data_IF_573735867578
#
_entry.id   IF_573735867578
#
_cell.length_a   1.000
_cell.length_b   1.000
_cell.length_c   1.000
_cell.angle_alpha   90.00
_cell.angle_beta   90.00
_cell.angle_gamma   90.00
#
_symmetry.space_group_name_H-M   'P 1'
#
loop_
_entity.id
_entity.type
_entity.pdbx_description
1 polymer ?
#
# COMPACT_ATOMS: atom_id res chain seq x y z
N UNK A 1 15.10 0.26 34.16
CA UNK A 1 15.21 -1.07 32.67
C UNK A 1 15.94 -0.21 31.65
N UNK A 2 16.62 -0.04 30.89
CA UNK A 2 17.55 0.48 29.95
C UNK A 2 17.30 -0.53 28.66
N UNK A 3 17.37 0.35 28.13
CA UNK A 3 17.42 -0.72 26.64
C UNK A 3 18.03 -0.33 25.36
N UNK A 4 19.21 -1.19 24.84
CA UNK A 4 20.49 -1.11 24.42
C UNK A 4 20.48 0.01 22.67
N UNK A 5 18.88 -0.33 22.50
CA UNK A 5 18.81 0.50 20.86
C UNK A 5 17.01 0.92 20.90
N UNK A 6 16.75 1.34 19.71
CA UNK A 6 15.56 1.95 19.65
C UNK A 6 15.62 2.07 17.68
N UNK A 7 13.97 1.86 16.97
CA UNK A 7 14.33 1.98 16.08
C UNK A 7 13.25 2.91 15.33
N UNK A 8 13.21 3.35 14.38
CA UNK A 8 12.31 4.37 13.79
C UNK A 8 11.47 3.75 12.74
N UNK A 9 10.18 3.79 12.59
CA UNK A 9 9.65 2.85 11.60
C UNK A 9 8.55 4.24 10.64
N UNK A 10 8.00 4.35 10.97
CA UNK A 10 6.49 5.29 10.94
C UNK A 10 7.25 6.76 11.02
N UNK A 11 8.60 7.02 11.74
CA UNK A 11 9.12 8.38 11.65
C UNK A 11 9.67 8.70 10.42
N UNK A 12 10.14 7.42 10.06
CA UNK A 12 11.03 7.91 8.79
C UNK A 12 10.17 8.17 7.35
N UNK A 13 9.24 7.64 6.87
CA UNK A 13 8.18 7.52 5.93
C UNK A 13 8.36 8.90 5.68
N UNK A 14 8.87 9.97 5.75
CA UNK A 14 8.35 11.09 5.77
C UNK A 14 10.05 12.08 5.42
N UNK A 15 10.70 11.08 5.13
CA UNK A 15 12.25 11.43 4.90
C UNK A 15 12.28 11.71 3.15
N UNK A 16 13.35 12.61 3.35
CA UNK A 16 13.24 12.80 1.37
C UNK A 16 14.22 12.04 0.65
N UNK A 17 14.48 11.16 1.02
CA UNK A 17 15.12 9.73 0.46
C UNK A 17 14.24 9.07 0.47
N UNK A 18 13.01 8.89 0.68
CA UNK A 18 12.15 7.88 0.98
C UNK A 18 11.08 7.55 -0.33
N UNK A 19 10.87 6.75 -1.20
CA UNK A 19 10.10 6.63 -2.32
C UNK A 19 8.57 7.19 -1.83
N UNK A 20 7.85 7.12 -0.90
CA UNK A 20 6.97 7.56 -0.58
C UNK A 20 6.50 9.11 -1.25
N UNK A 21 4.97 8.87 -2.25
CA UNK A 21 4.43 10.37 -3.18
C UNK A 21 5.02 11.69 -1.78
N UNK A 22 4.84 12.69 -2.76
CA UNK A 22 4.78 14.05 -1.61
C UNK A 22 3.48 14.20 -1.20
N UNK A 23 2.38 13.86 -1.89
CA UNK A 23 0.93 13.70 -1.37
C UNK A 23 0.92 12.75 -0.15
N UNK A 24 1.73 11.95 -0.07
CA UNK A 24 1.58 10.91 1.13
C UNK A 24 2.32 10.99 2.25
N UNK A 25 3.40 11.71 1.94
CA UNK A 25 4.57 12.55 2.99
C UNK A 25 3.49 13.44 4.05
N UNK A 26 2.80 14.37 3.07
CA UNK A 26 2.19 15.32 3.61
C UNK A 26 1.08 14.52 4.31
N UNK A 27 0.19 14.00 3.23
CA UNK A 27 -0.93 13.13 4.71
C UNK A 27 -0.39 12.51 6.05
N UNK A 28 1.18 12.60 5.96
CA UNK A 28 1.30 11.95 6.99
C UNK A 28 1.80 12.99 7.96
N UNK A 29 2.38 14.18 7.58
CA UNK A 29 2.62 15.19 8.29
C UNK A 29 1.44 15.50 9.02
N UNK A 30 0.31 15.74 8.18
CA UNK A 30 -1.33 16.69 8.57
C UNK A 30 -2.06 15.53 9.62
N UNK A 31 -1.15 14.25 10.10
CA UNK A 31 -2.35 13.33 10.56
C UNK A 31 -1.87 13.89 12.44
N UNK A 32 -2.56 14.67 13.20
CA UNK A 32 -1.92 15.08 14.84
C UNK A 32 -1.34 14.15 15.19
N UNK A 33 -1.95 12.50 15.42
CA UNK A 33 -1.54 11.25 16.02
C UNK A 33 -2.30 11.33 17.32
N UNK A 34 -1.82 10.18 18.45
CA UNK A 34 -2.05 10.65 20.15
C UNK A 34 -1.08 10.22 20.84
N UNK A 35 -1.21 10.34 22.38
CA UNK A 35 -0.61 9.72 23.22
C UNK A 35 -0.81 8.50 23.28
N UNK A 36 0.33 7.44 23.67
CA UNK A 36 0.09 6.24 24.09
C UNK A 36 -0.81 5.57 24.64
N UNK A 37 -1.71 6.60 25.39
CA UNK A 37 -2.93 6.49 26.36
C UNK A 37 -4.31 6.08 25.48
N UNK A 38 -3.98 6.63 24.54
CA UNK A 38 -5.46 6.49 23.41
C UNK A 38 -5.23 5.71 21.98
N UNK A 39 -3.91 5.12 21.93
CA UNK A 39 -3.50 4.35 20.55
C UNK A 39 -4.83 3.55 20.61
N UNK A 40 -5.41 2.52 20.93
CA UNK A 40 -6.31 1.50 21.27
C UNK A 40 -7.57 2.35 20.69
N UNK A 41 -7.38 3.56 20.48
CA UNK A 41 -9.11 4.02 19.72
C UNK A 41 -8.93 3.80 18.55
N UNK A 42 -8.27 3.55 17.55
CA UNK A 42 -7.82 3.32 16.40
C UNK A 42 -8.39 2.29 15.80
N UNK A 43 -8.99 1.06 16.75
CA UNK A 43 -9.69 -0.01 16.10
C UNK A 43 -11.57 0.11 16.03
N UNK A 44 -11.85 1.44 17.08
CA UNK A 44 -12.84 1.93 17.10
C UNK A 44 -13.35 2.89 15.85
N UNK A 45 -12.48 3.80 15.58
CA UNK A 45 -12.69 4.91 14.63
C UNK A 45 -11.52 5.77 14.21
N UNK A 46 -11.09 6.69 13.27
CA UNK A 46 -9.76 7.45 13.21
C UNK A 46 -9.65 8.25 14.24
N UNK A 47 -8.35 8.07 14.66
CA UNK A 47 -7.77 8.71 15.91
C UNK A 47 -6.26 9.43 15.94
N UNK A 48 -6.25 10.85 15.77
CA UNK A 48 -5.02 10.63 15.22
C UNK A 48 -4.72 10.94 13.91
N UNK A 49 -5.86 10.80 13.23
CA UNK A 49 -5.78 10.78 12.36
C UNK A 49 -5.27 9.50 11.02
N UNK A 50 -4.77 8.13 12.46
CA UNK A 50 -4.86 7.18 12.01
C UNK A 50 -6.21 5.86 12.30
N UNK A 51 -6.21 5.00 11.83
CA UNK A 51 -7.30 3.54 12.40
C UNK A 51 -6.80 2.46 12.29
N UNK A 52 -7.66 1.59 12.31
CA UNK A 52 -6.74 0.23 12.35
C UNK A 52 -8.38 -1.05 11.13
N UNK A 53 -7.72 -1.48 10.46
CA UNK A 53 -8.56 -2.41 9.38
C UNK A 53 -7.91 -3.07 9.66
N UNK A 54 -8.44 -4.66 8.71
CA UNK A 54 -7.84 -6.17 8.81
C UNK A 54 -7.32 -6.25 7.37
N UNK A 55 -6.04 -6.47 7.55
CA UNK A 55 -5.56 -7.54 6.15
C UNK A 55 -5.96 -8.55 5.71
N UNK A 56 -5.78 -9.11 4.62
CA UNK A 56 -6.61 -10.29 3.82
C UNK A 56 -6.13 -11.39 4.40
N UNK A 57 -5.28 -11.45 5.52
CA UNK A 57 -5.23 -12.40 5.97
C UNK A 57 -5.71 -12.05 7.69
N UNK A 58 -6.64 -11.33 8.66
CA UNK A 58 -7.19 -10.96 9.40
C UNK A 58 -6.28 -10.03 10.62
N UNK A 59 -4.84 -10.27 9.79
CA UNK A 59 -4.16 -9.34 10.72
C UNK A 59 -4.15 -7.48 10.97
N UNK A 60 -3.75 -7.04 12.13
CA UNK A 60 -4.32 -5.50 11.94
C UNK A 60 -3.49 -4.76 11.75
N UNK A 61 -3.84 -3.71 10.80
CA UNK A 61 -3.14 -3.05 10.36
C UNK A 61 -3.33 -1.41 10.54
N UNK A 62 -2.28 -0.55 11.33
CA UNK A 62 -2.37 0.90 11.56
C UNK A 62 -2.43 1.45 9.78
N UNK A 63 -3.18 1.91 9.40
CA UNK A 63 -3.15 3.14 8.30
C UNK A 63 -3.70 4.90 8.47
N UNK A 64 -3.25 5.52 7.86
CA UNK A 64 -3.74 7.46 7.79
C UNK A 64 -5.31 6.35 7.45
N UNK A 65 -6.32 7.41 7.63
CA UNK A 65 -8.00 7.18 7.61
C UNK A 65 -7.68 8.30 6.83
N UNK A 66 -7.87 8.16 5.34
CA UNK A 66 -7.64 8.37 4.22
C UNK A 66 -9.22 7.78 3.81
N UNK A 67 -10.01 8.55 2.65
CA UNK A 67 -11.34 8.03 2.15
C UNK A 67 -11.42 6.87 1.72
N UNK A 68 -10.57 6.26 1.03
CA UNK A 68 -10.06 5.12 0.72
C UNK A 68 -10.45 3.84 2.28
N UNK A 69 -9.29 4.24 3.05
CA UNK A 69 -9.03 3.25 4.65
C UNK A 69 -10.33 3.66 5.18
N UNK A 70 -11.37 4.14 5.19
CA UNK A 70 -12.54 4.51 5.56
C UNK A 70 -13.09 3.49 4.97
N UNK A 71 -13.64 3.71 3.59
CA UNK A 71 -14.49 2.75 3.19
C UNK A 71 -13.25 1.15 3.29
N UNK A 72 -12.26 1.01 3.54
CA UNK A 72 -11.69 -0.31 3.78
C UNK A 72 -12.74 -0.66 4.87
N UNK A 73 -12.44 0.12 6.34
CA UNK A 73 -12.55 -0.31 7.67
C UNK A 73 -14.51 -0.26 7.53
N UNK A 74 -15.24 -0.27 6.83
CA UNK A 74 -16.41 0.16 6.31
C UNK A 74 -16.53 -1.68 5.83
N UNK A 75 -16.09 -1.99 4.71
CA UNK A 75 -16.02 -3.26 4.06
C UNK A 75 -15.69 -3.92 5.32
N UNK A 76 -14.56 -4.36 6.14
CA UNK A 76 -14.47 -4.85 7.24
C UNK A 76 -15.51 -5.29 8.59
N UNK A 77 -16.31 -3.92 8.68
CA UNK A 77 -17.04 -4.09 9.39
C UNK A 77 -18.49 -4.64 8.85
N UNK A 78 -19.24 -4.82 7.71
CA UNK A 78 -20.84 -4.90 7.04
C UNK A 78 -20.04 -5.82 5.86
N UNK A 79 -19.21 -6.33 5.80
CA UNK A 79 -19.33 -7.40 4.75
C UNK A 79 -18.36 -8.62 4.97
N UNK A 80 -16.85 -8.21 5.17
CA UNK A 80 -15.57 -9.28 5.66
C UNK A 80 -15.80 -9.83 7.09
N UNK A 81 -16.63 -9.14 8.08
CA UNK A 81 -17.39 -9.91 9.22
C UNK A 81 -18.50 -11.26 8.79
N UNK A 82 -18.75 -11.08 7.48
CA UNK A 82 -19.92 -11.99 7.54
C UNK A 82 -19.21 -13.44 7.00
N UNK A 83 -20.01 -14.30 7.30
CA UNK A 83 -19.98 -15.92 7.37
C UNK A 83 -19.71 -16.11 5.45
N UNK A 84 -18.28 -16.67 4.94
CA UNK A 84 -18.21 -16.66 3.61
C UNK A 84 -19.71 -16.68 2.77
N UNK A 85 -20.49 -17.96 3.07
CA UNK A 85 -21.54 -18.12 2.05
C UNK A 85 -22.87 -16.90 2.18
N UNK A 86 -22.38 -15.77 3.28
CA UNK A 86 -23.48 -14.78 3.03
C UNK A 86 -22.65 -13.51 2.34
N UNK A 87 -21.75 -13.33 2.28
CA UNK A 87 -20.80 -12.37 1.56
C UNK A 87 -21.10 -11.60 -0.17
N UNK A 88 -21.43 -13.08 -0.91
CA UNK A 88 -21.71 -12.24 -2.11
C UNK A 88 -23.28 -11.51 -2.10
N UNK A 89 -24.22 -12.62 -1.53
CA UNK A 89 -26.02 -11.82 -1.42
C UNK A 89 -25.71 -10.58 -0.26
N UNK A 90 -24.37 -10.22 0.27
CA UNK A 90 -24.51 -8.66 0.61
C UNK A 90 -23.82 -7.98 -0.24
N UNK A 91 -22.91 -8.26 -0.89
CA UNK A 91 -22.61 -7.23 -1.75
C UNK A 91 -23.66 -6.96 -2.66
N UNK A 92 -24.14 -8.09 -3.25
CA UNK A 92 -24.94 -7.70 -4.36
C UNK A 92 -26.47 -6.60 -4.01
N UNK A 93 -27.08 -7.11 -2.52
CA UNK A 93 -27.79 -6.15 -2.03
C UNK A 93 -27.48 -4.76 -1.76
N UNK A 94 -26.19 -4.30 -2.05
CA UNK A 94 -25.51 -3.03 -1.74
C UNK A 94 -24.48 -2.47 -3.05
N UNK A 95 -24.75 -3.48 -3.94
CA UNK A 95 -24.25 -3.03 -5.30
C UNK A 95 -23.64 -1.99 -5.70
N UNK A 96 -24.85 -1.30 -6.06
CA UNK A 96 -24.50 0.35 -6.55
C UNK A 96 -23.69 1.22 -5.14
N UNK A 97 -24.26 1.23 -4.60
CA UNK A 97 -23.55 1.70 -3.11
C UNK A 97 -21.82 1.50 -3.12
N UNK A 98 -21.60 0.33 -3.40
CA UNK A 98 -20.04 -0.10 -2.81
C UNK A 98 -20.00 0.24 -4.43
N UNK A 99 -20.19 0.08 -5.75
CA UNK A 99 -19.36 0.58 -6.67
C UNK A 99 -19.17 2.13 -6.55
N UNK A 100 -20.48 2.60 -6.01
CA UNK A 100 -20.06 3.99 -6.41
C UNK A 100 -18.73 4.51 -5.37
N UNK A 101 -18.75 3.96 -3.84
CA UNK A 101 -17.96 4.38 -2.96
C UNK A 101 -16.40 4.03 -3.53
N UNK A 102 -16.74 2.79 -4.20
CA UNK A 102 -15.30 2.58 -5.15
C UNK A 102 -14.23 3.53 -5.62
N UNK A 103 -15.62 3.56 -6.81
CA UNK A 103 -15.25 4.93 -7.83
C UNK A 103 -14.75 6.20 -7.12
N UNK A 104 -15.51 6.72 -6.03
CA UNK A 104 -15.08 7.88 -5.16
C UNK A 104 -14.17 8.26 -4.65
N UNK A 105 -13.92 7.25 -3.93
CA UNK A 105 -13.39 7.07 -2.45
C UNK A 105 -11.43 6.30 -2.37
N UNK A 106 -11.70 4.91 -3.53
CA UNK A 106 -11.00 4.27 -2.79
C UNK A 106 -9.89 3.48 -4.26
N UNK A 107 -8.53 3.34 -4.22
CA UNK A 107 -7.47 2.91 -4.80
C UNK A 107 -7.66 2.10 -5.91
N UNK A 108 -8.48 1.18 -5.94
CA UNK A 108 -9.35 0.02 -6.95
C UNK A 108 -10.67 0.74 -7.16
N UNK A 109 -10.67 1.52 -8.25
CA UNK A 109 -12.42 1.63 -9.03
C UNK A 109 -12.92 0.62 -9.19
N UNK A 110 -14.23 0.76 -9.68
CA UNK A 110 -15.13 -0.42 -10.26
C UNK A 110 -14.62 -0.21 -11.87
N UNK A 111 -14.20 -1.51 -12.64
CA UNK A 111 -13.94 -1.84 -13.54
C UNK A 111 -15.35 -1.03 -14.74
N UNK A 112 -15.88 -1.84 -14.60
CA UNK A 112 -17.04 -1.79 -15.57
C UNK A 112 -17.33 -0.18 -15.91
N UNK A 113 -17.44 0.57 -17.23
CA UNK A 113 -17.53 1.79 -17.03
C UNK A 113 -18.07 1.92 -19.09
N UNK A 114 -19.04 2.49 -19.31
CA UNK A 114 -19.40 2.79 -20.88
C UNK A 114 -18.89 3.65 -21.15
N UNK A 115 -18.54 4.02 -22.96
CA UNK A 115 -18.19 4.90 -23.37
C UNK A 115 -18.83 6.61 -22.82
N UNK A 116 -19.80 6.26 -22.58
CA UNK A 116 -20.40 7.42 -22.23
C UNK A 116 -20.46 7.61 -20.47
N UNK A 117 -19.51 7.28 -19.69
CA UNK A 117 -18.95 7.18 -18.73
C UNK A 117 -20.11 6.30 -17.73
N UNK A 118 -21.23 5.48 -18.02
CA UNK A 118 -22.45 5.36 -16.68
C UNK A 118 -21.27 3.88 -16.54
N UNK A 119 -21.96 3.35 -15.68
CA UNK A 119 -21.21 2.40 -14.58
C UNK A 119 -21.81 1.23 -15.77
N UNK A 120 -21.77 0.28 -15.73
CA UNK A 120 -21.47 -1.25 -16.27
C UNK A 120 -20.90 -2.16 -15.40
N UNK A 121 -21.85 -3.45 -16.03
CA UNK A 121 -21.06 -4.41 -15.69
C UNK A 121 -20.21 -5.16 -16.81
N UNK A 122 -19.36 -5.98 -16.30
CA UNK A 122 -18.69 -6.53 -17.51
C UNK A 122 -19.20 -6.93 -18.62
N UNK A 123 -20.50 -8.06 -18.88
CA UNK A 123 -21.31 -8.72 -19.56
C UNK A 123 -21.86 -7.84 -20.38
N UNK A 124 -22.20 -6.21 -19.51
CA UNK A 124 -22.91 -5.33 -20.43
C UNK A 124 -21.87 -3.95 -21.11
N UNK A 125 -20.36 -4.60 -20.87
CA UNK A 125 -19.56 -4.05 -21.72
C UNK A 125 -19.84 -4.18 -23.29
N UNK A 126 -19.22 -3.44 -23.89
CA UNK A 126 -18.42 -3.92 -25.40
C UNK A 126 -16.97 -4.33 -25.16
N UNK A 127 -16.43 -4.63 -26.32
CA UNK A 127 -15.02 -5.48 -26.59
C UNK A 127 -14.84 -4.04 -26.63
N UNK A 128 -14.73 -3.00 -27.03
CA UNK A 128 -13.93 -1.89 -27.14
C UNK A 128 -13.93 -0.71 -25.99
N UNK A 129 -15.15 -1.13 -25.13
CA UNK A 129 -15.10 -0.89 -23.78
C UNK A 129 -13.94 -1.28 -22.92
N UNK A 130 -13.74 -2.29 -22.86
CA UNK A 130 -12.89 -3.19 -22.06
C UNK A 130 -12.00 -2.96 -22.85
N UNK A 131 -11.10 -2.81 -23.97
CA UNK A 131 -9.72 -2.25 -24.43
C UNK A 131 -9.56 -0.94 -24.00
N UNK A 132 -10.22 -0.41 -23.80
CA UNK A 132 -9.81 1.27 -23.74
C UNK A 132 -10.10 1.53 -22.08
N UNK A 133 -11.13 0.57 -21.55
CA UNK A 133 -11.18 0.50 -19.71
C UNK A 133 -9.83 0.06 -19.19
N UNK A 134 -9.38 -0.77 -20.30
CA UNK A 134 -8.20 -1.55 -19.55
C UNK A 134 -6.46 -0.50 -19.59
N UNK A 135 -6.60 -0.09 -20.81
CA UNK A 135 -5.78 1.01 -21.05
C UNK A 135 -5.62 1.79 -19.84
N UNK A 136 -6.79 2.90 -19.86
CA UNK A 136 -6.91 3.58 -18.76
C UNK A 136 -6.70 3.25 -17.16
N UNK A 137 -6.75 2.59 -17.18
CA UNK A 137 -6.51 1.97 -15.60
C UNK A 137 -4.76 1.57 -15.07
N UNK A 138 -4.41 1.50 -16.26
CA UNK A 138 -2.94 0.24 -16.56
C UNK A 138 -1.43 1.03 -17.08
N UNK A 139 -2.62 1.94 -17.78
CA UNK A 139 -1.37 3.08 -18.58
C UNK A 139 -1.32 4.11 -18.20
N UNK A 140 -0.26 4.71 -17.80
CA UNK A 140 -0.11 6.41 -16.90
C UNK A 140 0.52 7.03 -18.61
N UNK A 141 -0.16 7.66 -18.66
CA UNK A 141 -0.34 8.54 -20.18
C UNK A 141 0.19 9.68 -20.01
N UNK A 142 0.65 10.28 -18.92
CA UNK A 142 1.30 11.61 -18.48
C UNK A 142 2.84 11.24 -18.57
N UNK A 143 3.25 10.01 -18.56
CA UNK A 143 4.55 9.70 -17.93
C UNK A 143 4.78 8.17 -19.24
N UNK A 144 3.77 8.01 -20.22
CA UNK A 144 4.07 6.97 -21.50
C UNK A 144 4.11 5.92 -20.82
N UNK A 145 3.99 5.50 -19.83
CA UNK A 145 4.26 4.10 -19.33
C UNK A 145 2.86 2.96 -18.85
N UNK A 146 3.34 1.90 -18.89
CA UNK A 146 1.89 0.85 -18.06
C UNK A 146 3.14 1.02 -16.43
N UNK A 147 2.22 1.20 -15.63
CA UNK A 147 2.30 0.56 -14.10
C UNK A 147 3.08 -0.79 -13.95
N UNK A 148 3.18 -1.23 -14.96
CA UNK A 148 3.88 -2.92 -14.85
C UNK A 148 3.58 -3.57 -16.67
N UNK A 149 4.94 -4.10 -16.48
CA UNK A 149 4.44 -4.86 -17.78
C UNK A 149 3.99 -5.84 -17.94
N UNK A 150 3.67 -6.55 -16.99
CA UNK A 150 2.48 -7.81 -17.09
C UNK A 150 1.02 -7.14 -17.29
N UNK A 151 1.01 -5.44 -16.92
CA UNK A 151 -0.48 -5.22 -17.39
C UNK A 151 -0.62 -4.54 -19.11
N UNK A 152 0.35 -4.71 -19.64
CA UNK A 152 0.77 -4.51 -21.02
C UNK A 152 0.23 -5.85 -21.82
N UNK A 153 1.45 -6.75 -21.14
CA UNK A 153 0.85 -8.31 -21.77
C UNK A 153 -0.50 -8.92 -21.73
N UNK A 154 -0.98 -8.23 -20.10
CA UNK A 154 -2.20 -8.74 -19.94
C UNK A 154 -3.19 -8.14 -20.89
N UNK A 155 -3.22 -6.90 -21.61
CA UNK A 155 -4.02 -6.56 -22.72
C UNK A 155 -4.00 -6.94 -23.46
N UNK A 156 -2.54 -7.27 -24.36
CA UNK A 156 -2.26 -8.58 -25.08
C UNK A 156 -3.12 -9.68 -25.30
N UNK A 157 -2.63 -10.69 -24.18
CA UNK A 157 -3.64 -11.87 -24.36
C UNK A 157 -5.06 -11.34 -24.52
N UNK A 158 -5.59 -10.25 -23.72
CA UNK A 158 -7.12 -9.75 -24.29
C UNK A 158 -7.33 -9.85 -25.60
N UNK A 159 -6.20 -8.57 -26.25
CA UNK A 159 -6.23 -8.34 -28.08
C UNK A 159 -6.33 -10.08 -28.73
N UNK A 160 -5.69 -11.05 -27.89
CA UNK A 160 -5.95 -12.13 -28.60
C UNK A 160 -7.04 -12.77 -28.69
N UNK A 161 -7.77 -12.88 -27.95
CA UNK A 161 -8.67 -13.45 -27.48
C UNK A 161 -9.52 -13.13 -28.21
N UNK A 162 -10.07 -11.58 -28.33
CA UNK A 162 -10.64 -10.71 -28.66
C UNK A 162 -10.83 -10.92 -30.36
N UNK A 163 -9.48 -11.31 -30.91
CA UNK A 163 -9.27 -11.49 -32.46
C UNK A 163 -9.89 -13.00 -32.58
N UNK A 164 -9.58 -13.60 -32.07
CA UNK A 164 -10.14 -14.91 -31.72
C UNK A 164 -11.41 -14.90 -31.82
N UNK A 165 -12.04 -14.25 -31.00
CA UNK A 165 -13.56 -14.10 -31.63
C UNK A 165 -14.23 -13.58 -32.52
N UNK A 166 -13.66 -12.53 -33.43
CA UNK A 166 -14.41 -11.72 -34.31
C UNK A 166 -13.14 -12.12 -35.94
N UNK A 167 -12.15 -12.99 -35.70
CA UNK A 167 -11.73 -13.45 -36.85
C UNK A 167 -11.87 -13.64 -38.02
N UNK A 168 -12.53 -14.69 -37.94
CA UNK A 168 -13.56 -15.02 -39.28
C UNK A 168 -13.33 -16.14 -40.12
N UNK A 169 -11.77 -15.99 -40.10
CA UNK A 169 -11.12 -17.23 -40.75
C UNK A 169 -9.94 -17.17 -40.22
N UNK A 170 -9.18 -18.46 -40.43
CA UNK A 170 -7.79 -18.55 -39.69
C UNK A 170 -6.31 -17.75 -40.56
N UNK A 171 -6.03 -16.51 -39.37
CA UNK A 171 -4.91 -15.98 -39.79
C UNK A 171 -4.36 -15.45 -39.27
N UNK A 172 -2.84 -14.92 -39.10
CA UNK A 172 -1.96 -14.07 -38.20
C UNK A 172 -2.23 -13.46 -37.14
N UNK A 173 -2.53 -13.45 -36.02
CA UNK A 173 -2.72 -12.16 -35.07
C UNK A 173 -2.28 -11.18 -35.61
N UNK A 174 -3.09 -10.15 -35.50
CA UNK A 174 -2.23 -9.02 -35.90
C UNK A 174 -1.51 -8.24 -34.38
N UNK A 175 -1.62 -8.93 -33.33
CA UNK A 175 -0.56 -9.23 -31.94
C UNK A 175 0.47 -9.54 -32.03
N UNK A 176 1.39 -9.86 -32.92
CA UNK A 176 2.42 -9.96 -33.18
C UNK A 176 3.31 -10.54 -32.11
N UNK A 177 3.61 -8.99 -31.07
CA UNK A 177 4.69 -9.15 -30.27
C UNK A 177 3.97 -8.23 -29.17
N UNK A 178 3.87 -7.92 -28.39
CA UNK A 178 3.47 -6.86 -27.00
C UNK A 178 4.19 -5.50 -26.94
N UNK A 179 5.34 -5.41 -27.47
CA UNK A 179 6.33 -4.38 -27.76
C UNK A 179 5.13 -3.20 -28.64
N UNK A 180 3.92 -3.90 -29.59
CA UNK A 180 3.38 -2.90 -30.16
C UNK A 180 2.27 -2.13 -29.49
N UNK A 181 2.23 -2.79 -27.90
CA UNK A 181 1.21 -1.95 -27.01
C UNK A 181 1.87 -1.23 -25.86
N UNK A 182 3.92 -0.77 -26.42
CA UNK A 182 4.53 -0.39 -25.11
C UNK A 182 3.87 0.95 -25.40
N UNK A 183 3.05 1.43 -26.61
CA UNK A 183 2.59 2.90 -26.39
C UNK A 183 0.69 2.54 -27.26
N UNK A 184 0.23 2.06 -26.14
CA UNK A 184 -1.54 1.12 -26.79
C UNK A 184 -2.19 2.04 -27.67
N UNK A 185 -2.26 3.26 -27.45
CA UNK A 185 -3.37 3.91 -28.14
C UNK A 185 -3.59 3.63 -29.24
N UNK A 186 -2.48 3.78 -30.06
CA UNK A 186 -2.54 3.96 -31.59
C UNK A 186 -2.91 2.45 -32.27
N UNK A 187 -2.20 1.28 -31.69
CA UNK A 187 -2.81 0.22 -31.81
C UNK A 187 -3.91 -0.78 -31.63
N UNK A 188 -4.38 0.14 -30.30
CA UNK A 188 -5.63 -0.59 -29.95
C UNK A 188 -6.81 0.16 -30.73
N UNK A 189 -6.75 1.33 -31.33
CA UNK A 189 -7.63 2.32 -32.46
C UNK A 189 -7.44 1.31 -33.64
N UNK A 190 -5.92 0.65 -34.26
CA UNK A 190 -6.21 -0.12 -35.72
C UNK A 190 -6.71 -1.51 -35.29
N UNK A 191 -6.62 -2.22 -33.68
CA UNK A 191 -7.32 -2.58 -33.59
C UNK A 191 -8.70 -3.25 -33.81
N UNK A 192 -9.48 -2.21 -32.92
CA UNK A 192 -10.87 -2.16 -32.98
C UNK A 192 -10.96 -1.58 -34.26
N UNK A 193 -10.42 -0.53 -35.28
CA UNK A 193 -11.06 -0.59 -36.99
C UNK A 193 -10.88 -2.15 -37.67
N UNK A 194 -10.07 -3.08 -37.08
CA UNK A 194 -9.87 -4.25 -37.93
C UNK A 194 -10.61 -5.16 -37.85
N UNK A 195 -11.35 -4.91 -36.41
CA UNK A 195 -12.69 -5.63 -35.69
C UNK A 195 -13.64 -4.93 -35.69
N UNK A 196 -14.87 -4.31 -36.49
CA UNK A 196 -15.65 -3.35 -35.86
C UNK A 196 -16.68 -3.46 -35.43
N UNK A 197 -16.94 -5.56 -35.27
CA UNK A 197 -17.78 -5.72 -34.42
C UNK A 197 -17.57 -5.69 -32.55
N UNK A 198 -16.31 -5.17 -32.25
CA UNK A 198 -15.83 -4.92 -30.99
C UNK A 198 -17.06 -3.44 -30.39
N UNK A 199 -16.83 -3.18 -31.40
CA UNK A 199 -17.93 -1.23 -30.76
C UNK A 199 -19.35 -1.43 -30.48
N UNK A 200 -19.90 -2.85 -31.04
CA UNK A 200 -21.24 -3.31 -30.87
C UNK A 200 -21.51 -4.53 -29.76
N UNK A 201 -20.78 -5.10 -29.62
CA UNK A 201 -20.96 -6.68 -29.36
C UNK A 201 -20.76 -6.63 -27.98
N UNK A 202 -21.35 -6.97 -26.98
CA UNK A 202 -21.46 -6.98 -25.66
C UNK A 202 -20.14 -8.50 -25.35
N UNK A 203 -19.60 -8.07 -24.35
CA UNK A 203 -18.85 -9.23 -23.74
C UNK A 203 -19.81 -10.38 -23.52
N UNK A 204 -19.29 -11.75 -24.57
CA UNK A 204 -20.15 -13.15 -23.94
C UNK A 204 -19.74 -13.37 -22.75
N UNK A 205 -20.37 -14.58 -22.25
CA UNK A 205 -20.34 -15.09 -20.56
C UNK A 205 -18.72 -16.06 -20.64
N UNK A 206 -18.53 -16.36 -22.28
CA UNK A 206 -17.76 -17.05 -22.20
C UNK A 206 -15.97 -16.45 -21.73
N UNK A 207 -16.28 -15.03 -22.32
CA UNK A 207 -15.05 -14.18 -22.60
C UNK A 207 -15.03 -13.34 -21.09
N UNK A 208 -15.77 -13.48 -20.43
CA UNK A 208 -16.09 -12.75 -18.76
C UNK A 208 -15.51 -13.64 -18.38
N UNK A 209 -15.80 -14.69 -18.46
CA UNK A 209 -14.95 -15.55 -17.79
C UNK A 209 -13.72 -15.99 -18.06
N UNK A 210 -13.09 -15.97 -18.51
CA UNK A 210 -12.06 -15.68 -19.22
C UNK A 210 -11.20 -14.73 -19.30
N UNK A 211 -11.59 -13.48 -19.08
CA UNK A 211 -10.64 -12.05 -18.66
C UNK A 211 -10.86 -12.12 -17.01
N UNK A 212 -11.92 -12.66 -16.51
CA UNK A 212 -11.46 -12.76 -14.85
C UNK A 212 -10.71 -13.67 -14.63
N UNK A 213 -10.08 -14.71 -15.16
CA UNK A 213 -9.44 -15.64 -15.06
C UNK A 213 -8.01 -15.35 -15.25
N UNK A 214 -7.74 -14.51 -16.73
CA UNK A 214 -6.76 -13.88 -16.83
C UNK A 214 -6.25 -12.93 -16.13
N UNK A 215 -6.74 -12.01 -15.25
CA UNK A 215 -6.91 -11.12 -14.34
C UNK A 215 -6.44 -11.69 -13.08
N UNK A 216 -6.45 -13.05 -12.55
CA UNK A 216 -6.14 -13.74 -11.68
C UNK A 216 -4.82 -14.67 -11.87
N UNK A 217 -4.52 -14.51 -13.07
CA UNK A 217 -3.28 -15.43 -13.08
C UNK A 217 -2.24 -15.23 -12.43
N UNK A 218 -1.03 -16.39 -11.84
CA UNK A 218 0.06 -15.87 -11.01
C UNK A 218 1.41 -15.65 -12.07
N UNK A 219 2.23 -14.89 -11.70
CA UNK A 219 3.30 -14.17 -12.06
C UNK A 219 2.86 -12.88 -12.86
N UNK A 220 1.95 -12.50 -12.77
CA UNK A 220 1.70 -11.08 -12.97
C UNK A 220 1.58 -9.64 -11.80
N UNK A 221 1.55 -8.93 -11.63
CA UNK A 221 0.89 -7.94 -10.73
C UNK A 221 -0.76 -7.90 -10.95
N UNK A 222 -1.29 -7.55 -9.64
CA UNK A 222 -2.47 -7.34 -9.66
C UNK A 222 -3.21 -6.28 -10.59
N UNK A 223 -4.55 -6.60 -10.80
CA UNK A 223 -5.12 -5.78 -11.73
C UNK A 223 -5.62 -4.93 -10.65
N UNK A 224 -5.41 -3.00 -10.90
CA UNK A 224 -5.44 -2.02 -9.92
C UNK A 224 -7.26 -1.66 -9.63
N UNK A 225 -7.86 -2.59 -10.02
CA UNK A 225 -9.33 -1.91 -10.32
C UNK A 225 -9.89 -3.43 -9.65
N UNK A 226 -11.45 -3.39 -9.37
CA UNK A 226 -12.74 -4.46 -9.03
C UNK A 226 -12.96 -4.58 -10.12
N UNK A 227 -12.86 -5.87 -11.08
CA UNK A 227 -13.48 -5.97 -12.33
C UNK A 227 -15.00 -7.11 -12.03
N UNK A 228 -15.25 -7.50 -10.67
CA UNK A 228 -16.75 -8.27 -10.40
C UNK A 228 -16.74 -8.04 -8.65
N UNK A 229 -18.15 -8.09 -8.45
CA UNK A 229 -18.59 -8.65 -6.93
C UNK A 229 -19.09 -9.92 -6.43
N UNK A 230 -18.16 -11.04 -6.59
CA UNK A 230 -17.99 -12.32 -6.49
C UNK A 230 -17.24 -12.41 -5.01
N UNK A 231 -17.35 -13.92 -4.82
CA UNK A 231 -16.38 -14.76 -3.61
C UNK A 231 -15.80 -14.06 -3.51
N UNK A 232 -14.58 -13.31 -4.58
CA UNK A 232 -13.32 -13.32 -4.32
C UNK A 232 -13.42 -12.08 -4.17
N UNK A 233 -14.16 -10.90 -3.89
CA UNK A 233 -14.20 -9.43 -3.38
C UNK A 233 -13.10 -9.11 -2.50
N UNK A 234 -12.90 -10.10 -1.18
CA UNK A 234 -12.10 -9.31 -0.58
C UNK A 234 -10.48 -9.57 -1.04
N UNK A 235 -10.37 -10.70 -1.84
CA UNK A 235 -9.21 -10.60 -2.30
C UNK A 235 -8.70 -9.74 -3.55
N UNK A 236 -9.84 -9.55 -4.45
CA UNK A 236 -9.94 -7.88 -5.44
C UNK A 236 -9.89 -6.50 -4.32
N UNK A 237 -10.33 -6.43 -3.64
CA UNK A 237 -10.30 -5.36 -2.85
C UNK A 237 -8.79 -5.43 -1.97
N UNK A 238 -8.80 -5.88 -1.36
CA UNK A 238 -7.04 -5.52 -0.46
C UNK A 238 -5.45 -6.14 -0.94
N UNK A 239 -5.57 -6.94 -2.17
CA UNK A 239 -4.59 -7.24 -2.56
C UNK A 239 -3.45 -6.69 -3.11
N UNK A 240 -2.22 -6.61 -3.13
CA UNK A 240 -1.58 -5.59 -3.42
C UNK A 240 -1.91 -4.03 -3.00
N UNK A 241 -2.05 -3.91 -1.85
CA UNK A 241 -2.63 -1.91 -2.24
C UNK A 241 -1.82 -0.85 -0.97
N UNK A 242 -0.38 -1.71 -0.85
CA UNK A 242 0.81 -0.48 -0.61
C UNK A 242 1.39 0.35 -1.73
N UNK A 243 1.71 -0.01 -2.62
CA UNK A 243 2.90 0.58 -3.55
C UNK A 243 1.99 1.85 -3.91
N UNK A 244 0.61 2.15 -3.94
CA UNK A 244 -0.18 3.05 -4.60
C UNK A 244 0.55 4.75 -3.73
N UNK A 245 1.01 4.59 -2.74
CA UNK A 245 1.53 5.38 -1.62
C UNK A 245 3.00 5.92 -2.31
N UNK A 246 3.75 4.90 -3.04
CA UNK A 246 4.67 5.41 -4.09
C UNK A 246 4.86 6.36 -5.06
N UNK A 247 3.74 5.60 -6.18
CA UNK A 247 3.33 5.86 -7.05
C UNK A 247 2.06 6.55 -7.38
N UNK A 248 1.73 7.92 -6.63
CA UNK A 248 0.43 8.25 -6.88
C UNK A 248 0.13 8.31 -8.41
N UNK A 249 1.04 8.87 -9.57
CA UNK A 249 0.59 8.92 -10.70
C UNK A 249 -0.29 7.84 -11.63
N UNK A 250 0.03 6.38 -11.01
CA UNK A 250 -1.04 5.61 -11.28
C UNK A 250 -2.12 5.40 -10.62
N UNK A 251 -2.63 6.53 -9.52
CA UNK A 251 -3.79 6.09 -9.42
C UNK A 251 -4.45 7.28 -9.62
N UNK A 252 -5.59 6.78 -9.92
CA UNK A 252 -6.94 7.42 -10.53
C UNK A 252 -7.54 9.39 -9.57
N UNK A 253 -6.99 10.20 -10.16
CA UNK A 253 -6.99 11.69 -10.10
C UNK A 253 -5.68 12.22 -9.34
N UNK A 254 -4.76 11.26 -9.22
CA UNK A 254 -3.13 11.11 -8.53
C UNK A 254 -3.64 11.54 -6.66
N UNK A 255 -4.72 10.81 -6.47
CA UNK A 255 -5.87 11.57 -5.17
C UNK A 255 -4.93 10.40 -3.82
N UNK A 256 -4.34 11.03 -3.14
CA UNK A 256 -3.99 10.63 -1.50
C UNK A 256 -4.80 9.90 -0.66
N UNK A 257 -5.99 10.37 -1.19
CA UNK A 257 -6.99 10.40 0.13
C UNK A 257 -7.86 8.79 -0.63
N UNK A 258 -7.36 8.24 -1.74
CA UNK A 258 -7.34 7.03 -2.08
C UNK A 258 -7.09 5.82 -1.67
N UNK A 259 -6.04 5.96 -1.38
CA UNK A 259 -4.28 5.28 -1.04
C UNK A 259 -4.52 4.31 0.30
N UNK A 260 -3.94 3.86 0.71
CA UNK A 260 -3.37 3.14 1.71
C UNK A 260 -1.99 3.49 2.07
N UNK A 261 -2.13 4.12 3.39
CA UNK A 261 -0.82 4.60 3.94
C UNK A 261 -0.70 3.98 5.31
N UNK A 262 0.59 3.45 5.57
CA UNK A 262 1.05 2.70 6.77
C UNK A 262 1.73 3.57 7.47
N UNK A 263 1.11 3.93 9.29
CA UNK A 263 1.41 5.22 9.90
C UNK A 263 0.90 4.57 11.61
N UNK A 264 2.08 4.38 12.15
CA UNK A 264 1.82 4.47 13.65
C UNK A 264 0.69 5.56 14.53
N UNK A 265 -0.38 5.09 15.17
CA UNK A 265 -0.83 6.38 15.90
C UNK A 265 -0.04 7.61 16.62
N UNK A 266 0.85 6.98 17.64
CA UNK A 266 1.55 7.63 18.27
C UNK A 266 2.70 7.93 17.53
N UNK A 267 3.80 7.81 16.70
CA UNK A 267 4.84 8.28 15.68
C UNK A 267 4.48 9.04 15.09
N UNK A 268 3.16 9.19 14.49
CA UNK A 268 2.75 9.71 13.31
C UNK A 268 3.15 11.36 13.33
N UNK A 269 2.59 11.93 15.19
CA UNK A 269 2.94 13.58 15.43
C UNK A 269 4.08 13.76 15.56
N UNK A 270 5.13 12.86 15.44
CA UNK A 270 6.81 13.19 15.42
C UNK A 270 6.82 13.54 14.09
N UNK A 271 6.58 13.15 13.23
CA UNK A 271 6.80 13.47 11.54
C UNK A 271 5.97 14.82 11.04
N UNK A 272 6.54 15.91 11.58
CA UNK A 272 6.46 17.23 11.78
C UNK A 272 6.74 17.99 10.29
N UNK A 273 7.25 17.36 9.29
CA UNK A 273 8.21 18.00 7.87
C UNK A 273 8.23 16.84 6.77
N UNK A 274 7.80 17.19 5.18
CA UNK A 274 7.72 16.51 4.55
C UNK A 274 9.24 16.50 3.60
N UNK A 275 9.70 15.68 3.65
CA UNK A 275 11.04 15.94 2.87
C UNK A 275 12.10 16.42 3.66
N UNK A 276 12.28 16.15 5.12
CA UNK A 276 13.29 16.06 5.62
C UNK A 276 14.49 15.20 5.55
N UNK A 277 15.67 15.51 5.26
CA UNK A 277 16.88 14.58 4.55
C UNK A 277 16.86 13.49 5.90
N UNK A 278 17.05 11.93 5.99
CA UNK A 278 17.25 11.26 6.58
C UNK A 278 17.93 11.52 7.80
N UNK A 279 19.02 11.97 6.82
CA UNK A 279 20.48 12.58 8.45
C UNK A 279 20.12 13.39 8.66
N UNK A 280 18.89 14.35 8.58
CA UNK A 280 18.65 15.24 9.84
C UNK A 280 18.07 15.18 11.15
N UNK A 281 16.83 13.96 10.05
CA UNK A 281 16.09 13.25 11.34
C UNK A 281 17.11 12.37 12.25
N UNK A 282 17.98 11.77 11.40
CA UNK A 282 18.76 10.34 12.82
C UNK A 282 19.61 11.50 13.42
N UNK A 283 20.70 12.10 12.72
CA UNK A 283 21.52 12.60 13.45
C UNK A 283 21.01 14.03 14.31
N UNK A 284 19.80 14.22 14.67
CA UNK A 284 19.14 15.34 15.38
C UNK A 284 18.48 14.48 16.94
N UNK A 285 18.16 13.11 16.38
CA UNK A 285 17.72 11.89 17.47
C UNK A 285 19.16 11.66 18.32
N UNK A 286 20.02 11.49 17.89
CA UNK A 286 21.53 11.24 17.85
C UNK A 286 21.95 12.01 18.76
N UNK A 287 22.45 13.57 18.09
CA UNK A 287 22.72 14.33 19.13
C UNK A 287 21.73 14.71 20.07
N UNK A 288 20.72 14.88 20.55
CA UNK A 288 19.59 15.31 21.39
C UNK A 288 20.25 14.08 22.73
N UNK A 289 20.25 12.56 22.14
CA UNK A 289 21.04 12.11 23.12
C UNK A 289 22.09 12.08 23.92
N UNK A 290 23.08 12.22 22.53
CA UNK A 290 24.62 12.45 23.36
C UNK A 290 24.52 13.75 24.18
N UNK A 291 23.67 15.14 24.01
CA UNK A 291 23.59 16.16 25.06
C UNK A 291 22.91 15.80 26.18
N UNK A 292 21.66 14.97 26.12
CA UNK A 292 21.23 14.41 27.64
C UNK A 292 22.23 13.46 28.70
N UNK A 293 22.59 12.84 27.76
CA UNK A 293 23.48 11.84 28.50
C UNK A 293 25.33 12.54 28.96
N UNK A 294 25.34 13.94 28.40
CA UNK A 294 26.20 14.52 28.69
C UNK A 294 26.05 15.58 29.94
N UNK A 295 24.74 16.27 29.61
CA UNK A 295 24.30 16.71 31.19
C UNK A 295 24.51 15.83 31.96
N UNK A 296 23.80 14.58 31.76
CA UNK A 296 23.54 13.69 32.91
C UNK A 296 23.96 13.16 33.95
N UNK A 297 25.39 12.37 32.95
CA UNK A 297 26.41 11.91 33.71
C UNK A 297 27.63 12.22 33.55
N UNK A 298 28.16 13.81 33.19
CA UNK A 298 29.03 14.06 32.74
C UNK A 298 29.32 15.53 32.59
N UNK A 299 28.17 16.24 33.18
CA UNK A 299 28.42 17.56 33.59
C UNK A 299 28.50 18.92 32.79
N UNK A 300 28.26 18.09 31.91
CA UNK A 300 28.55 18.85 30.27
C UNK A 300 30.02 18.79 30.02
N UNK A 301 30.85 18.51 30.38
CA UNK A 301 32.12 18.47 30.63
C UNK A 301 32.84 17.55 29.16
N UNK A 302 32.98 17.38 28.20
CA UNK A 302 33.58 16.65 27.11
C UNK A 302 35.25 16.00 27.13
N UNK A 303 35.64 16.72 28.46
CA UNK A 303 36.73 15.95 29.06
C UNK A 303 36.53 14.89 29.44
N UNK A 304 35.88 14.78 30.33
CA UNK A 304 35.16 13.83 30.90
C UNK A 304 34.78 11.99 30.14
N UNK A 305 34.28 12.50 28.88
CA UNK A 305 34.50 11.32 27.95
C UNK A 305 35.24 10.77 27.34
N UNK A 306 35.64 9.28 27.73
CA UNK A 306 35.96 8.64 27.31
C UNK A 306 36.39 8.98 26.22
N UNK A 307 37.81 8.28 25.39
CA UNK A 307 38.16 8.40 23.99
C UNK A 307 38.93 7.20 23.50
N UNK A 308 38.40 6.72 23.24
CA UNK A 308 39.22 5.52 22.23
C UNK A 308 39.91 5.78 20.86
N UNK A 309 40.12 4.55 20.25
CA UNK A 309 41.19 5.05 18.75
C UNK A 309 39.69 5.01 17.98
N UNK A 310 38.87 3.70 17.58
CA UNK A 310 37.60 3.45 17.05
C UNK A 310 36.93 2.85 17.92
N UNK A 311 35.71 3.19 17.29
CA UNK A 311 34.44 2.58 18.06
C UNK A 311 33.89 1.26 17.18
N UNK A 312 34.14 0.13 17.26
CA UNK A 312 33.35 -0.69 16.72
C UNK A 312 33.79 -2.50 17.03
N UNK A 313 33.57 -3.36 16.86
CA UNK A 313 33.95 -4.70 16.98
C UNK A 313 33.83 -5.37 18.10
N UNK A 314 33.65 -5.22 18.86
CA UNK A 314 33.54 -6.41 20.35
C UNK A 314 32.12 -6.74 20.40
N UNK A 315 32.41 -8.64 20.03
CA UNK A 315 31.06 -9.68 20.51
C UNK A 315 31.27 -9.20 21.94
N UNK A 316 29.99 -9.08 22.51
CA UNK A 316 29.75 -9.47 24.02
C UNK A 316 30.47 -10.45 24.83
N UNK A 317 32.29 -9.92 24.87
CA UNK A 317 32.79 -10.20 25.99
C UNK A 317 32.65 -9.27 27.43
N UNK A 318 31.09 -9.51 27.94
CA UNK A 318 30.99 -8.47 29.10
C UNK A 318 32.42 -9.62 29.96
N UNK A 319 33.48 -8.58 30.61
CA UNK A 319 34.13 -9.17 32.07
C UNK A 319 34.75 -7.45 32.36
N UNK A 320 35.51 -6.90 31.58
CA UNK A 320 36.40 -5.95 32.02
C UNK A 320 35.62 -4.33 32.05
N UNK A 321 34.61 -4.12 31.37
CA UNK A 321 33.65 -2.82 31.29
C UNK A 321 32.71 -2.29 32.45
N UNK A 322 32.16 -3.33 32.79
CA UNK A 322 31.39 -3.09 34.29
C UNK A 322 31.86 -2.51 35.44
N UNK A 323 33.48 -2.50 35.54
CA UNK A 323 34.23 -2.26 36.82
C UNK A 323 34.42 -0.27 36.81
N UNK A 324 34.23 0.17 35.64
CA UNK A 324 34.38 1.50 35.39
C UNK A 324 33.41 2.40 35.90
N UNK A 325 32.24 1.74 35.85
CA UNK A 325 31.37 2.65 36.21
C UNK A 325 30.56 2.20 37.72
N UNK A 326 30.95 2.90 38.61
CA UNK A 326 30.61 2.72 40.04
C UNK A 326 28.66 2.42 40.17
N UNK A 327 28.62 1.08 40.20
CA UNK A 327 27.48 0.45 40.53
C UNK A 327 26.31 1.73 41.39
N UNK A 328 25.21 2.42 41.09
CA UNK A 328 23.95 2.64 41.23
C UNK A 328 23.00 1.36 42.58
N UNK A 329 23.78 0.14 41.67
CA UNK A 329 22.52 -0.63 42.23
C UNK A 329 23.54 -1.99 42.24
N UNK A 330 24.20 -2.41 43.19
CA UNK A 330 24.94 -3.67 43.89
C UNK A 330 23.98 -5.05 43.25
N UNK A 331 24.75 -5.55 42.08
CA UNK A 331 23.40 -6.43 41.18
C UNK A 331 25.02 -8.21 41.80
N UNK A 332 24.68 -8.47 42.60
CA UNK A 332 25.68 -10.14 43.26
C UNK A 332 24.86 -11.16 42.27
N UNK A 333 25.69 -11.52 41.37
CA UNK A 333 25.35 -12.57 40.15
C UNK A 333 26.10 -13.75 40.86
N UNK A 334 24.66 -15.05 41.24
CA UNK A 334 25.39 -16.48 41.09
C UNK A 334 24.94 -17.28 40.00
N UNK A 335 25.81 -18.32 40.16
CA UNK A 335 25.24 -19.23 39.35
C UNK A 335 24.24 -20.34 39.01
N UNK A 336 23.40 -20.40 38.14
CA UNK A 336 21.91 -20.85 37.62
C UNK A 336 20.80 -20.08 37.37
N UNK A 337 21.07 -18.57 36.81
CA UNK A 337 19.85 -18.03 35.89
C UNK A 337 18.92 -17.43 36.51
N UNK A 338 18.89 -17.53 38.08
CA UNK A 338 17.59 -16.80 38.60
C UNK A 338 18.08 -15.16 39.01
N UNK A 339 17.56 -14.52 38.36
CA UNK A 339 17.96 -12.89 39.10
C UNK A 339 16.57 -12.81 40.14
N UNK A 340 16.84 -11.92 41.34
CA UNK A 340 15.82 -11.88 42.62
C UNK A 340 16.33 -10.13 42.72
N UNK A 341 15.48 -8.79 41.98
CA UNK A 341 15.63 -7.91 42.20
C UNK A 341 14.99 -7.70 44.17
N UNK A 342 16.52 -6.78 44.68
CA UNK A 342 16.07 -6.58 45.80
C UNK A 342 16.10 -4.89 45.95
N UNK A 343 14.74 -4.37 46.49
CA UNK A 343 14.64 -3.14 46.17
C UNK A 343 15.22 -2.36 47.03
N UNK A 344 15.54 -1.19 47.15
CA UNK A 344 15.79 -0.05 47.96
C UNK A 344 14.91 1.21 47.97
#
# INVERSE_FOLDING_TARGET
>A
MPFDGILFGSRMMVAKEGMASLGVKQAIVDAPGVDDSEWEKTYKGPTGGVMTVRSELGEPIHKIATRGVKLWKEMDDTIFSLAKDKRVDALLAKKDYIIKRLNADFQKVWFGKKANGSVADLQDMTYEEMINRMIELTFIKHEERWIDLSHRNLLGDVLRRIEERFVGAEKDSIVQTFSQLDIPFDFAKEFVNTYPLTKTQLLTTEDVGYFLFLMQRRGQKPVPFIPVLDKDFEVWFKKDSLWQAEDLAAVVDQDVQRTCILQGPTAVRYSTKANEPVKDILDGIFHSHIASLKEHYYGNDDAQIPQIEYFGGKPNGYSSALSAVSPLVKVELYEDDKVKTIET
#
